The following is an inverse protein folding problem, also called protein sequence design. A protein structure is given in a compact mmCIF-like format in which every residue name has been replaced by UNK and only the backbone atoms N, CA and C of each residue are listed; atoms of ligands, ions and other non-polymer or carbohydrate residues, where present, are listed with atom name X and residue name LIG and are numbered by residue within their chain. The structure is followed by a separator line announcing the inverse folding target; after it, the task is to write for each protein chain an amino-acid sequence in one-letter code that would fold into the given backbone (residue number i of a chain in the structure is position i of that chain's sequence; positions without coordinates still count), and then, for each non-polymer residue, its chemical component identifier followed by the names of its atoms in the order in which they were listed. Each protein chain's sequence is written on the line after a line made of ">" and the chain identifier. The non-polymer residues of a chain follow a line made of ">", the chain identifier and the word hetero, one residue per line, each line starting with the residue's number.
data_IF_185562932666
#
_entry.id   IF_185562932666
#
_cell.length_a   1.000
_cell.length_b   1.000
_cell.length_c   1.000
_cell.angle_alpha   90.00
_cell.angle_beta   90.00
_cell.angle_gamma   90.00
#
_symmetry.space_group_name_H-M   'P 1'
#
loop_
_entity.id
_entity.type
_entity.pdbx_description
1 polymer ?
#
# COMPACT_ATOMS: atom_id res chain seq x y z
N UNK A 1 -49.07 25.37 9.07
CA UNK A 1 -48.89 27.01 8.31
C UNK A 1 -48.42 28.40 9.40
N UNK A 2 -46.92 27.78 9.89
CA UNK A 2 -45.76 28.74 9.31
C UNK A 2 -46.09 30.18 10.12
N UNK A 3 -45.35 30.33 11.16
CA UNK A 3 -45.12 31.24 11.89
C UNK A 3 -44.12 31.84 11.15
N UNK A 4 -43.95 33.32 10.40
CA UNK A 4 -43.65 34.05 9.83
C UNK A 4 -43.44 35.26 10.46
N UNK A 5 -42.35 35.45 11.32
CA UNK A 5 -42.31 36.77 11.68
C UNK A 5 -40.55 37.69 11.25
N UNK A 6 -41.03 38.78 10.41
CA UNK A 6 -39.99 39.24 9.97
C UNK A 6 -38.65 39.59 10.61
N UNK A 7 -37.36 40.13 9.93
CA UNK A 7 -36.24 40.80 10.03
C UNK A 7 -36.54 41.88 10.33
N UNK A 8 -36.04 42.55 11.31
CA UNK A 8 -36.20 44.49 12.14
C UNK A 8 -34.71 44.48 11.00
N UNK A 9 -34.34 45.61 10.04
CA UNK A 9 -33.63 46.13 9.60
C UNK A 9 -33.44 47.79 10.22
N UNK A 10 -32.17 48.46 11.01
CA UNK A 10 -31.72 49.59 10.87
C UNK A 10 -30.70 49.56 11.92
N UNK A 11 -29.82 50.44 11.93
CA UNK A 11 -28.03 50.75 11.09
C UNK A 11 -27.68 51.69 11.82
N UNK A 12 -26.25 51.28 11.81
CA UNK A 12 -25.07 52.24 12.18
C UNK A 12 -23.43 51.88 12.07
N UNK A 13 -22.98 52.77 10.85
CA UNK A 13 -21.59 53.28 11.01
C UNK A 13 -20.87 52.21 11.40
N UNK A 14 -20.12 52.01 9.78
CA UNK A 14 -18.91 53.33 9.28
C UNK A 14 -17.34 53.37 10.52
N UNK A 15 -16.97 52.75 9.30
CA UNK A 15 -15.19 52.79 9.54
C UNK A 15 -14.45 51.64 9.82
N UNK A 16 -13.50 52.05 9.05
CA UNK A 16 -11.76 50.94 9.04
C UNK A 16 -11.80 49.73 8.77
N UNK A 17 -11.01 48.89 7.85
CA UNK A 17 -10.99 48.02 7.47
C UNK A 17 -9.78 47.25 8.42
N UNK A 18 -9.81 45.95 8.85
CA UNK A 18 -8.66 45.23 9.28
C UNK A 18 -9.02 43.57 8.20
N UNK A 19 -7.72 43.71 7.54
CA UNK A 19 -7.81 42.28 6.66
C UNK A 19 -7.56 40.73 7.47
N UNK A 20 -8.50 40.79 8.32
CA UNK A 20 -8.10 39.78 9.17
C UNK A 20 -7.89 38.63 8.10
N UNK A 21 -6.36 37.75 7.92
CA UNK A 21 -5.80 36.92 7.56
C UNK A 21 -6.13 36.02 7.90
N UNK A 22 -6.50 34.71 7.03
CA UNK A 22 -7.04 33.33 7.01
C UNK A 22 -6.01 32.48 7.14
N UNK A 23 -5.85 31.99 8.56
CA UNK A 23 -4.67 31.08 8.78
C UNK A 23 -5.47 29.75 8.79
N UNK A 24 -5.74 29.45 8.11
CA UNK A 24 -6.12 27.55 8.11
C UNK A 24 -5.15 27.04 8.15
N UNK A 25 -4.56 26.45 9.47
CA UNK A 25 -4.48 25.38 10.33
C UNK A 25 -4.46 24.07 9.47
N UNK A 26 -3.69 23.98 8.08
CA UNK A 26 -3.86 22.32 7.70
C UNK A 26 -3.21 21.52 8.61
N UNK A 27 -3.69 21.04 9.02
CA UNK A 27 -2.85 20.16 10.28
C UNK A 27 -2.90 18.35 9.25
N UNK A 28 -1.49 17.91 8.06
CA UNK A 28 -1.05 17.25 7.58
C UNK A 28 -1.04 15.95 8.83
N UNK A 29 -1.35 15.23 8.59
CA UNK A 29 -1.71 14.25 9.58
C UNK A 29 -0.38 13.10 8.64
N UNK A 30 0.47 13.14 8.78
CA UNK A 30 1.53 12.45 8.04
C UNK A 30 1.88 11.22 8.81
N UNK A 31 0.85 10.42 8.60
CA UNK A 31 0.89 9.02 9.26
C UNK A 31 2.32 8.26 8.90
N UNK A 32 3.29 8.64 9.61
CA UNK A 32 4.61 7.69 9.53
C UNK A 32 4.29 6.42 10.01
N UNK A 33 4.12 5.56 8.63
CA UNK A 33 3.83 3.91 9.05
C UNK A 33 5.58 3.40 9.47
N UNK A 34 5.66 3.15 10.77
CA UNK A 34 7.07 2.80 10.71
C UNK A 34 7.17 1.07 10.24
N UNK A 35 7.92 0.95 9.75
CA UNK A 35 7.98 -0.33 8.83
C UNK A 35 8.89 -1.38 9.62
N UNK A 36 8.55 -1.57 10.81
CA UNK A 36 9.46 -2.61 12.11
C UNK A 36 9.69 -4.02 10.85
N UNK A 37 10.68 -4.28 9.90
CA UNK A 37 10.86 -4.95 10.12
C UNK A 37 12.62 -5.34 9.80
N UNK A 38 12.89 -6.83 10.62
CA UNK A 38 14.27 -7.41 10.65
C UNK A 38 14.93 -7.36 9.61
N UNK A 39 16.25 -7.11 9.41
CA UNK A 39 16.58 -7.55 7.95
C UNK A 39 17.10 -8.65 7.73
N UNK A 40 15.76 -9.38 6.77
CA UNK A 40 16.25 -10.39 5.83
C UNK A 40 17.51 -10.44 5.24
N UNK A 41 18.74 -11.62 6.13
CA UNK A 41 20.27 -12.07 5.90
C UNK A 41 19.84 -13.30 5.19
N UNK A 42 20.64 -13.45 3.62
CA UNK A 42 20.87 -14.79 3.39
C UNK A 42 22.48 -14.52 3.00
N UNK A 43 23.33 -15.19 3.18
CA UNK A 43 24.47 -15.41 2.96
C UNK A 43 24.80 -15.24 1.27
N UNK A 44 26.13 -14.44 0.40
CA UNK A 44 26.15 -14.14 -0.64
C UNK A 44 24.76 -13.61 -1.13
N UNK A 45 23.76 -13.08 -0.58
CA UNK A 45 22.34 -12.55 -1.26
C UNK A 45 22.16 -10.78 -0.96
N UNK A 46 21.88 -9.89 -1.96
CA UNK A 46 22.11 -8.58 -1.29
C UNK A 46 20.14 -8.58 -1.50
N UNK A 47 19.87 -7.98 -0.53
CA UNK A 47 18.41 -7.67 -0.80
C UNK A 47 18.31 -6.10 -0.58
N UNK A 48 17.79 -5.20 -1.73
CA UNK A 48 17.58 -4.03 -1.79
C UNK A 48 16.12 -3.57 -1.83
N UNK A 49 15.86 -2.99 -1.25
CA UNK A 49 14.00 -2.66 -1.51
C UNK A 49 14.27 -1.16 -2.43
N UNK A 50 12.84 -1.57 -3.27
CA UNK A 50 12.84 -0.23 -4.51
C UNK A 50 11.67 0.03 -4.27
N UNK A 51 11.54 0.86 -5.42
CA UNK A 51 10.06 1.02 -5.31
C UNK A 51 9.11 0.79 -6.30
N UNK A 52 7.98 0.39 -6.22
CA UNK A 52 6.81 0.44 -7.44
C UNK A 52 7.23 0.46 -8.87
N UNK A 53 7.28 1.99 -8.80
CA UNK A 53 7.93 2.61 -10.00
C UNK A 53 9.44 2.47 -10.49
N UNK A 54 10.08 1.47 -9.97
CA UNK A 54 11.27 0.87 -10.51
C UNK A 54 11.34 0.04 -10.69
N UNK A 55 10.10 -0.86 -11.00
CA UNK A 55 9.72 -2.66 -11.24
C UNK A 55 9.30 -1.95 -13.26
N UNK A 56 10.13 -2.45 -13.97
CA UNK A 56 10.13 -2.46 -15.44
C UNK A 56 8.74 -2.95 -15.79
N UNK A 57 8.07 -1.97 -16.39
CA UNK A 57 6.53 -2.98 -16.39
C UNK A 57 5.62 -2.87 -15.53
N UNK A 58 6.01 -2.86 -14.47
CA UNK A 58 5.24 -3.23 -13.72
C UNK A 58 3.24 -2.70 -13.56
N UNK A 59 3.28 -1.36 -14.01
CA UNK A 59 1.83 -0.72 -14.52
C UNK A 59 0.92 -1.31 -15.48
N UNK A 60 2.26 -1.80 -16.43
CA UNK A 60 1.34 -2.50 -17.73
C UNK A 60 1.31 -4.53 -17.65
N UNK A 61 2.07 -4.50 -16.60
CA UNK A 61 1.71 -5.85 -16.35
C UNK A 61 -0.14 -6.41 -15.95
N UNK A 62 -0.49 -8.03 -16.58
CA UNK A 62 -1.71 -8.22 -16.34
C UNK A 62 -2.04 -9.08 -14.85
N UNK A 63 -1.98 -7.84 -13.88
CA UNK A 63 -2.46 -8.26 -12.51
C UNK A 63 -3.78 -8.99 -12.29
N UNK A 64 -4.36 -8.96 -12.93
CA UNK A 64 -5.58 -10.08 -12.79
C UNK A 64 -5.05 -11.30 -12.81
N UNK A 65 -4.56 -11.59 -14.42
CA UNK A 65 -3.26 -13.15 -14.33
C UNK A 65 -3.00 -13.33 -12.82
N UNK A 66 -2.12 -12.01 -12.36
CA UNK A 66 -0.90 -12.73 -11.60
C UNK A 66 -1.79 -12.68 -10.15
N UNK A 67 -3.49 -12.11 -10.17
CA UNK A 67 -3.42 -12.36 -9.10
C UNK A 67 -4.17 -13.81 -8.69
N UNK A 68 -4.98 -13.91 -10.29
CA UNK A 68 -5.24 -15.27 -10.14
C UNK A 68 -4.30 -16.47 -9.54
N UNK A 69 -2.86 -16.42 -10.19
CA UNK A 69 -1.49 -16.90 -9.74
C UNK A 69 -1.32 -17.31 -8.67
N UNK A 70 -1.41 -15.91 -7.78
CA UNK A 70 -0.97 -15.65 -5.93
C UNK A 70 -2.29 -16.84 -5.94
N UNK A 71 -3.37 -16.84 -6.21
CA UNK A 71 -4.37 -16.96 -5.11
C UNK A 71 -4.46 -19.04 -5.13
N UNK A 72 -4.04 -19.20 -7.14
CA UNK A 72 -3.67 -20.75 -7.02
C UNK A 72 -2.41 -21.19 -5.56
N UNK A 73 -1.43 -20.15 -5.65
CA UNK A 73 -0.47 -20.46 -4.58
C UNK A 73 -1.02 -20.83 -3.15
N UNK A 74 -1.69 -19.85 -2.91
CA UNK A 74 -2.16 -19.89 -1.03
C UNK A 74 -2.78 -20.73 -1.20
N UNK A 75 -3.36 -21.99 -1.75
CA UNK A 75 -4.33 -22.86 -2.03
C UNK A 75 -2.68 -24.00 -1.11
N UNK A 76 -1.61 -23.89 -2.06
CA UNK A 76 -0.59 -25.08 -1.38
C UNK A 76 0.06 -24.11 0.15
N UNK A 77 0.05 -22.52 -0.13
CA UNK A 77 0.92 -22.26 0.69
C UNK A 77 0.38 -22.09 2.23
N UNK A 78 -1.43 -22.20 2.83
CA UNK A 78 -2.01 -22.54 3.65
C UNK A 78 -1.86 -23.79 4.25
N UNK A 79 -1.50 -24.60 3.61
CA UNK A 79 -1.08 -26.19 4.11
C UNK A 79 0.39 -26.40 4.56
N UNK A 80 1.05 -25.42 4.56
CA UNK A 80 2.03 -25.73 5.12
C UNK A 80 2.46 -25.47 6.66
N UNK A 81 2.96 -25.70 7.66
CA UNK A 81 3.37 -25.13 8.69
C UNK A 81 4.46 -25.11 9.02
N UNK A 82 5.41 -23.63 9.14
CA UNK A 82 7.13 -24.00 9.41
C UNK A 82 7.17 -23.67 11.19
N UNK A 83 8.23 -24.51 11.55
CA UNK A 83 8.43 -24.01 13.20
C UNK A 83 10.18 -23.84 13.14
N UNK A 84 10.47 -23.43 11.74
CA UNK A 84 11.83 -23.04 12.22
C UNK A 84 11.98 -21.56 12.15
N UNK A 85 13.47 -21.49 11.51
CA UNK A 85 13.65 -19.46 12.37
C UNK A 85 12.61 -18.45 10.61
N UNK A 86 11.90 -19.49 9.78
CA UNK A 86 11.64 -18.79 8.68
C UNK A 86 9.90 -18.70 9.18
N UNK A 87 9.39 -19.30 10.49
CA UNK A 87 8.10 -19.41 10.93
C UNK A 87 7.40 -18.03 10.76
N UNK A 88 7.74 -16.63 11.37
CA UNK A 88 7.50 -15.54 10.99
C UNK A 88 6.57 -15.17 9.79
N UNK A 89 7.97 -15.40 8.57
CA UNK A 89 7.85 -14.94 7.23
C UNK A 89 6.65 -16.04 6.90
N UNK A 90 6.61 -17.00 7.26
CA UNK A 90 5.61 -17.77 7.17
C UNK A 90 3.75 -17.72 7.61
N UNK A 91 3.77 -16.44 8.65
CA UNK A 91 2.57 -16.38 8.86
C UNK A 91 1.98 -15.06 8.53
N UNK A 92 3.32 -14.50 8.15
CA UNK A 92 2.87 -12.81 7.66
C UNK A 92 2.49 -13.26 6.37
N UNK A 93 2.83 -14.34 5.56
CA UNK A 93 2.58 -15.23 4.33
C UNK A 93 0.87 -15.93 4.23
N UNK A 94 0.66 -16.30 5.05
CA UNK A 94 -0.34 -16.92 5.54
C UNK A 94 -1.73 -15.93 5.37
N UNK A 95 -1.18 -14.68 6.32
CA UNK A 95 -2.71 -13.61 6.90
C UNK A 95 -2.83 -12.99 5.36
N UNK A 96 -1.68 -12.69 4.13
CA UNK A 96 -1.77 -12.54 3.06
C UNK A 96 -3.01 -13.07 2.45
N UNK A 97 -2.46 -14.46 2.18
CA UNK A 97 -3.50 -15.49 1.77
C UNK A 97 -4.78 -15.12 1.77
N UNK A 98 -4.81 -15.05 2.93
CA UNK A 98 -6.51 -15.32 3.73
C UNK A 98 -6.73 -14.60 3.67
N UNK A 99 -6.45 -12.82 3.40
CA UNK A 99 -7.19 -12.00 2.43
C UNK A 99 -7.40 -12.33 1.42
N UNK A 100 -6.50 -12.57 0.53
CA UNK A 100 -6.63 -12.72 -1.30
C UNK A 100 -8.07 -13.93 -1.52
N UNK A 101 -8.12 -14.98 -0.61
CA UNK A 101 -9.04 -16.16 -0.37
C UNK A 101 -10.54 -15.05 -0.68
N UNK A 102 -10.83 -14.54 -0.30
CA UNK A 102 -11.86 -13.70 -0.71
C UNK A 102 -12.13 -12.78 -1.15
N UNK A 103 -11.14 -12.54 -2.18
CA UNK A 103 -10.92 -11.29 -2.76
C UNK A 103 -11.03 -11.81 -4.39
N UNK A 104 -12.20 -10.98 -5.49
CA UNK A 104 -12.27 -11.55 -7.27
C UNK A 104 -12.42 -9.55 -7.57
N UNK A 105 -11.05 -9.21 -7.29
CA UNK A 105 -10.70 -8.09 -8.18
C UNK A 105 -11.39 -8.46 -9.65
N UNK A 106 -12.22 -7.54 -10.39
CA UNK A 106 -12.35 -7.16 -11.74
C UNK A 106 -11.57 -6.15 -12.73
N UNK A 107 -11.04 -5.59 -11.97
CA UNK A 107 -10.20 -4.31 -12.54
C UNK A 107 -8.78 -4.49 -12.40
N UNK A 108 -7.89 -4.50 -13.44
CA UNK A 108 -6.05 -5.09 -12.93
C UNK A 108 -5.81 -3.79 -11.96
N UNK A 109 -6.56 -2.63 -11.78
CA UNK A 109 -6.03 -1.23 -11.03
C UNK A 109 -6.11 -1.84 -9.43
N UNK A 110 -7.30 -2.27 -9.41
CA UNK A 110 -7.66 -3.52 -7.82
C UNK A 110 -6.62 -4.76 -7.45
N UNK A 111 -6.31 -5.38 -8.88
CA UNK A 111 -5.44 -6.27 -8.30
C UNK A 111 -3.86 -5.76 -8.06
N UNK A 112 -3.63 -4.61 -8.82
CA UNK A 112 -2.21 -4.17 -8.25
C UNK A 112 -1.92 -3.54 -7.11
N UNK A 113 -2.91 -2.71 -6.77
CA UNK A 113 -3.38 -2.22 -5.23
C UNK A 113 -3.26 -3.18 -4.88
N UNK A 114 -3.87 -4.25 -4.41
CA UNK A 114 -3.62 -5.73 -3.18
C UNK A 114 -1.94 -6.27 -3.28
N UNK A 115 -1.58 -5.97 -4.38
CA UNK A 115 0.05 -6.53 -4.33
C UNK A 115 1.12 -5.24 -3.69
N UNK A 116 0.94 -3.95 -3.74
CA UNK A 116 1.55 -2.77 -3.40
C UNK A 116 1.04 -2.74 -2.03
N UNK A 117 -0.23 -2.55 -1.82
CA UNK A 117 -1.00 -2.93 -0.14
C UNK A 117 -0.31 -3.93 0.43
N UNK A 118 0.35 -5.03 -0.19
CA UNK A 118 0.43 -6.26 1.38
C UNK A 118 1.99 -6.82 0.93
N UNK A 119 2.77 -6.03 0.15
CA UNK A 119 3.77 -6.58 -0.18
C UNK A 119 5.02 -5.44 -1.00
N UNK A 120 6.22 -5.51 -0.42
CA UNK A 120 7.41 -4.30 -0.51
C UNK A 120 8.47 -5.36 -1.81
N UNK A 121 8.40 -4.43 -2.88
CA UNK A 121 9.25 -4.78 -3.51
C UNK A 121 10.45 -5.01 -3.04
N UNK A 122 11.62 -6.13 -3.21
CA UNK A 122 12.97 -5.82 -3.35
C UNK A 122 13.57 -6.78 -4.07
N UNK A 123 14.64 -5.93 -4.76
CA UNK A 123 15.62 -6.50 -5.52
C UNK A 123 16.70 -7.40 -4.98
N UNK A 124 16.38 -8.68 -5.91
CA UNK A 124 17.51 -9.81 -5.17
C UNK A 124 18.21 -9.50 -6.12
N UNK A 125 19.74 -9.80 -5.84
CA UNK A 125 21.27 -10.02 -6.68
C UNK A 125 22.34 -10.69 -6.02
N UNK A 126 23.46 -10.96 -6.65
CA UNK A 126 24.54 -11.68 -5.93
C UNK A 126 25.63 -10.65 -5.34
N UNK A 127 26.68 -10.54 -4.69
CA UNK A 127 27.28 -9.11 -4.48
C UNK A 127 27.91 -9.29 -5.67
N UNK A 128 28.06 -8.33 -6.00
CA UNK A 128 28.71 -8.00 -7.43
C UNK A 128 27.87 -7.93 -8.23
N UNK A 129 27.10 -8.77 -8.67
CA UNK A 129 26.41 -9.18 -9.79
C UNK A 129 24.61 -8.86 -9.75
N UNK A 130 24.22 -8.18 -10.68
CA UNK A 130 22.89 -7.00 -10.72
C UNK A 130 21.70 -7.92 -11.76
N UNK A 131 22.53 -9.34 -13.10
CA UNK A 131 21.69 -9.75 -13.74
C UNK A 131 21.67 -11.10 -13.01
N UNK A 132 20.75 -11.60 -13.48
CA UNK A 132 20.26 -13.03 -13.46
C UNK A 132 19.66 -13.46 -15.01
N UNK A 133 20.09 -15.14 -14.87
CA UNK A 133 19.44 -16.03 -16.08
C UNK A 133 18.07 -16.83 -15.99
N UNK A 134 17.50 -15.68 -16.85
CA UNK A 134 15.89 -16.67 -16.72
C UNK A 134 15.74 -17.92 -17.88
N UNK A 135 15.48 -18.84 -17.99
CA UNK A 135 15.53 -20.20 -18.39
C UNK A 135 13.83 -20.86 -18.85
N UNK A 136 13.23 -21.58 -19.97
CA UNK A 136 12.23 -21.65 -19.47
C UNK A 136 12.29 -23.38 -20.30
#
# INVERSE_FOLDING_TARGET
>A
MQTGREFAQAPGGGGGGVIASLLGTIICFIATGALAGGTLKFPSIQLEPVKWSELAGWTADDHLAAFAAYQTSCQALLKIRRTDERGELSVALSNVCRRAANLQPQELETARAFFEQSFQPVRIGRLGEAEGLLTG
#
